data_IF_799478175774
#
_entry.id   IF_799478175774
#
_cell.length_a   1.000
_cell.length_b   1.000
_cell.length_c   1.000
_cell.angle_alpha   90.00
_cell.angle_beta   90.00
_cell.angle_gamma   90.00
#
_symmetry.space_group_name_H-M   'P 1'
#
loop_
_entity.id
_entity.type
_entity.pdbx_description
1 polymer ?
#
# COMPACT_ATOMS: atom_id res chain seq x y z
N UNK A 1 -48.41 10.94 36.31
CA UNK A 1 -47.15 11.32 35.64
C UNK A 1 -45.72 10.16 35.61
N UNK A 2 -45.89 9.58 34.58
CA UNK A 2 -44.85 8.40 34.51
C UNK A 2 -43.48 9.32 33.82
N UNK A 3 -42.44 9.59 34.43
CA UNK A 3 -40.98 9.49 33.74
C UNK A 3 -40.33 9.22 32.58
N UNK A 4 -41.09 9.20 31.18
CA UNK A 4 -40.49 8.73 29.96
C UNK A 4 -39.04 9.57 30.29
N UNK A 5 -37.79 8.92 30.54
CA UNK A 5 -36.53 9.00 30.33
C UNK A 5 -35.91 9.26 29.36
N UNK A 6 -36.04 10.57 28.00
CA UNK A 6 -35.61 10.56 26.81
C UNK A 6 -34.80 9.98 27.33
N UNK A 7 -33.85 8.90 27.05
CA UNK A 7 -32.60 8.60 26.14
C UNK A 7 -32.51 9.64 25.52
N UNK A 8 -30.96 10.56 25.50
CA UNK A 8 -30.17 11.62 24.59
C UNK A 8 -30.12 10.71 23.27
N UNK A 9 -30.97 11.05 22.32
CA UNK A 9 -30.89 10.22 20.55
C UNK A 9 -29.24 10.68 20.38
N UNK A 10 -28.30 10.72 21.47
CA UNK A 10 -26.34 10.17 20.89
C UNK A 10 -26.35 10.01 19.35
N UNK A 11 -26.87 10.81 18.23
CA UNK A 11 -26.23 11.04 16.99
C UNK A 11 -25.33 10.56 16.91
N UNK A 12 -24.73 8.70 17.14
CA UNK A 12 -23.55 8.30 16.11
C UNK A 12 -23.18 8.25 15.14
N UNK A 13 -22.00 8.75 14.60
CA UNK A 13 -21.35 8.21 12.80
C UNK A 13 -21.33 6.72 12.76
N UNK A 14 -22.25 6.18 11.67
CA UNK A 14 -22.38 4.68 11.67
C UNK A 14 -21.28 4.97 10.15
N UNK A 15 -20.33 3.42 10.15
CA UNK A 15 -19.68 3.33 8.86
C UNK A 15 -20.24 2.01 8.52
N UNK A 16 -20.59 1.58 7.10
CA UNK A 16 -20.63 0.27 6.57
C UNK A 16 -19.26 -0.15 6.13
N UNK A 17 -19.31 -1.95 6.07
CA UNK A 17 -18.19 -1.75 6.35
C UNK A 17 -17.91 -3.43 5.72
N UNK A 18 -17.27 -3.99 4.35
CA UNK A 18 -17.08 -5.27 4.25
C UNK A 18 -16.12 -5.99 4.65
N UNK A 19 -16.24 -7.00 4.90
CA UNK A 19 -14.95 -7.85 5.94
C UNK A 19 -14.07 -8.75 5.45
N UNK A 20 -12.66 -8.59 5.72
CA UNK A 20 -11.82 -9.80 4.96
C UNK A 20 -12.21 -11.16 5.36
N UNK A 21 -12.12 -12.23 4.74
CA UNK A 21 -11.95 -13.43 4.87
C UNK A 21 -13.87 -13.76 5.54
N UNK A 22 -14.74 -12.68 4.74
CA UNK A 22 -16.02 -13.15 5.25
C UNK A 22 -16.26 -14.52 4.29
N UNK A 23 -17.56 -15.60 4.96
CA UNK A 23 -17.94 -16.46 4.56
C UNK A 23 -18.62 -16.26 3.14
N UNK A 24 -18.83 -16.51 2.23
CA UNK A 24 -19.58 -16.42 1.05
C UNK A 24 -21.28 -16.17 1.14
N UNK A 25 -21.50 -17.53 2.29
CA UNK A 25 -22.99 -16.97 2.75
C UNK A 25 -23.25 -16.23 3.60
N UNK A 26 -22.68 -15.50 4.31
CA UNK A 26 -22.14 -14.36 4.96
C UNK A 26 -21.46 -13.12 4.59
N UNK A 27 -21.17 -12.63 3.61
CA UNK A 27 -20.57 -11.86 2.34
C UNK A 27 -21.68 -10.40 2.53
N UNK A 28 -21.74 -10.03 3.63
CA UNK A 28 -22.44 -8.95 3.77
C UNK A 28 -21.61 -6.79 3.76
N UNK A 29 -22.67 -6.24 3.62
CA UNK A 29 -21.88 -4.90 4.11
C UNK A 29 -22.16 -4.83 5.37
N UNK A 30 -21.38 -4.84 7.04
CA UNK A 30 -21.68 -5.05 8.25
C UNK A 30 -21.48 -3.40 8.45
N UNK A 31 -22.57 -2.86 9.64
CA UNK A 31 -22.57 -1.51 9.94
C UNK A 31 -21.62 -1.66 11.33
N UNK A 32 -20.79 -0.72 11.15
CA UNK A 32 -19.69 -0.06 12.42
C UNK A 32 -20.25 0.92 13.07
N UNK A 33 -20.04 1.56 14.44
CA UNK A 33 -19.72 2.68 14.88
C UNK A 33 -18.26 3.07 15.00
N UNK A 34 -18.27 4.44 14.30
CA UNK A 34 -17.06 5.11 14.25
C UNK A 34 -16.43 5.70 15.80
N UNK A 35 -15.13 5.62 16.51
CA UNK A 35 -14.86 6.07 17.64
C UNK A 35 -15.20 7.58 17.66
N UNK A 36 -15.19 8.46 18.71
CA UNK A 36 -15.32 9.68 18.86
C UNK A 36 -14.13 10.77 18.64
N UNK A 37 -14.12 11.49 17.93
CA UNK A 37 -12.91 11.76 17.01
C UNK A 37 -11.63 11.25 16.29
N UNK A 38 -12.67 10.37 15.43
CA UNK A 38 -12.01 9.49 14.36
C UNK A 38 -12.68 10.09 13.26
N UNK A 39 -12.33 10.52 12.44
CA UNK A 39 -12.48 10.73 10.59
C UNK A 39 -12.39 9.60 9.60
N UNK A 40 -13.12 8.96 9.15
CA UNK A 40 -13.45 8.44 8.26
C UNK A 40 -14.08 8.65 6.40
N UNK A 41 -13.30 8.11 5.62
CA UNK A 41 -13.98 8.23 4.27
C UNK A 41 -14.14 6.86 3.38
N UNK A 42 -15.26 6.80 2.41
CA UNK A 42 -15.71 6.06 1.85
C UNK A 42 -14.54 5.44 0.70
N UNK A 43 -14.09 3.87 0.79
CA UNK A 43 -13.02 3.34 0.06
C UNK A 43 -11.60 3.65 0.94
N UNK A 44 -11.54 4.05 1.93
CA UNK A 44 -10.69 3.99 3.22
C UNK A 44 -10.43 2.42 3.91
N UNK A 45 -9.57 1.66 4.43
CA UNK A 45 -9.64 0.80 5.28
C UNK A 45 -9.77 0.75 6.60
N UNK A 46 -10.23 -0.03 7.30
CA UNK A 46 -10.44 -0.09 8.69
C UNK A 46 -9.99 -1.12 9.63
N UNK A 47 -9.76 -1.32 10.50
CA UNK A 47 -9.56 -2.70 11.78
C UNK A 47 -10.62 -2.82 12.53
N UNK A 48 -11.89 -4.07 11.97
CA UNK A 48 -12.93 -4.43 12.78
C UNK A 48 -13.14 -5.72 13.34
N UNK A 49 -13.50 -5.68 14.58
CA UNK A 49 -13.76 -6.77 15.21
C UNK A 49 -15.05 -7.54 14.56
N UNK A 50 -14.72 -9.19 14.27
CA UNK A 50 -15.56 -9.76 13.32
C UNK A 50 -15.76 -11.09 13.80
N UNK A 51 -17.15 -11.61 13.41
CA UNK A 51 -17.43 -12.78 14.08
C UNK A 51 -18.05 -12.65 15.46
N UNK A 52 -17.50 -14.40 16.18
CA UNK A 52 -17.37 -14.85 17.54
C UNK A 52 -16.19 -14.45 18.27
N UNK A 53 -15.66 -13.62 19.05
CA UNK A 53 -14.25 -13.71 19.92
C UNK A 53 -13.73 -11.92 19.30
N UNK A 54 -12.38 -11.60 19.92
CA UNK A 54 -12.00 -10.51 19.54
C UNK A 54 -10.88 -10.52 18.58
N UNK A 55 -11.45 -11.48 17.27
CA UNK A 55 -10.32 -11.18 15.88
C UNK A 55 -11.27 -10.22 15.68
N UNK A 56 -9.51 -9.42 15.15
CA UNK A 56 -9.40 -8.26 14.37
C UNK A 56 -9.31 -8.62 12.47
N UNK A 57 -10.27 -8.11 11.80
CA UNK A 57 -9.96 -7.79 10.51
C UNK A 57 -9.92 -6.80 9.99
N UNK A 58 -9.20 -6.80 8.45
CA UNK A 58 -9.01 -5.71 7.97
C UNK A 58 -10.37 -5.32 6.86
N UNK A 59 -11.16 -4.57 7.00
CA UNK A 59 -12.58 -3.93 6.35
C UNK A 59 -12.28 -2.99 5.27
N UNK A 60 -13.03 -3.13 4.64
CA UNK A 60 -13.38 -1.42 3.52
C UNK A 60 -14.43 -0.80 3.88
N UNK A 61 -14.57 0.77 3.87
CA UNK A 61 -15.88 1.40 4.14
C UNK A 61 -16.32 1.72 3.04
N UNK A 62 -17.80 1.34 2.63
CA UNK A 62 -18.58 1.61 1.23
C UNK A 62 -19.39 2.35 1.52
N UNK A 63 -19.84 3.14 3.10
CA UNK A 63 -20.65 4.00 3.40
C UNK A 63 -20.49 4.76 4.02
N UNK A 64 -20.42 5.85 4.56
CA UNK A 64 -20.74 6.47 5.87
C UNK A 64 -21.77 7.17 6.50
N UNK A 65 -22.80 7.18 7.15
CA UNK A 65 -24.35 7.23 7.99
C UNK A 65 -24.23 7.91 8.91
N UNK A 66 -25.20 8.95 9.18
CA UNK A 66 -25.32 9.55 10.34
C UNK A 66 -26.39 8.82 10.63
N UNK A 67 -27.14 7.99 11.88
CA UNK A 67 -27.96 7.29 12.40
C UNK A 67 -28.45 7.27 13.79
N UNK A 68 -29.08 7.05 14.27
CA UNK A 68 -29.60 6.74 15.35
C UNK A 68 -29.03 5.40 16.22
N UNK A 69 -28.50 5.68 17.16
CA UNK A 69 -27.83 4.17 18.37
C UNK A 69 -28.62 3.66 18.51
N UNK A 70 -28.40 2.55 17.64
CA UNK A 70 -29.23 1.40 18.34
C UNK A 70 -28.97 0.13 19.34
N UNK A 71 -27.62 0.74 19.75
CA UNK A 71 -27.30 0.07 20.99
C UNK A 71 -26.11 -1.34 21.00
N UNK A 72 -26.37 -1.86 19.53
CA UNK A 72 -25.67 -3.31 19.37
C UNK A 72 -24.90 -3.48 18.67
N UNK A 73 -24.46 -2.05 17.72
CA UNK A 73 -23.23 -2.75 16.68
C UNK A 73 -22.03 -2.58 17.41
N UNK A 74 -20.59 -3.22 17.12
CA UNK A 74 -19.39 -2.93 17.69
C UNK A 74 -19.02 -1.50 16.46
N UNK A 75 -17.86 -1.68 18.02
CA UNK A 75 -16.78 -0.25 17.35
C UNK A 75 -15.52 -0.37 16.07
N UNK A 76 -15.69 0.19 15.20
CA UNK A 76 -14.41 0.02 14.65
C UNK A 76 -13.14 0.26 15.53
N UNK A 77 -12.02 -0.80 15.36
CA UNK A 77 -10.95 -0.89 16.28
C UNK A 77 -10.02 0.01 15.92
N UNK A 78 -9.64 0.67 14.47
CA UNK A 78 -8.81 1.76 14.30
C UNK A 78 -9.13 1.90 12.59
N UNK A 79 -9.01 3.20 11.81
CA UNK A 79 -8.59 3.62 10.69
C UNK A 79 -7.33 3.36 10.49
N UNK A 80 -6.80 2.73 9.22
CA UNK A 80 -5.74 2.57 8.77
C UNK A 80 -5.12 4.09 8.24
N UNK A 81 -4.00 4.44 7.82
CA UNK A 81 -3.48 5.80 7.32
C UNK A 81 -3.24 5.67 6.43
N UNK A 82 -3.53 4.70 5.38
CA UNK A 82 -3.22 4.91 3.90
C UNK A 82 -3.86 5.51 3.04
N UNK A 83 -5.20 6.35 3.34
CA UNK A 83 -6.41 7.25 2.68
C UNK A 83 -7.31 6.41 2.02
N UNK A 84 -7.43 6.99 1.09
CA UNK A 84 -8.71 6.32 -0.41
C UNK A 84 -8.42 5.29 -0.85
N UNK A 85 -8.48 3.92 -0.62
CA UNK A 85 -7.34 2.91 -1.36
C UNK A 85 -8.19 2.72 -2.61
N UNK A 86 -9.50 2.42 -2.54
CA UNK A 86 -10.57 2.08 -3.40
C UNK A 86 -11.56 3.76 -3.74
N UNK A 87 -11.51 4.26 -5.09
CA UNK A 87 -11.85 5.25 -6.29
C UNK A 87 -13.34 4.96 -5.80
N UNK A 88 -14.59 5.74 -6.11
CA UNK A 88 -15.65 5.29 -6.17
C UNK A 88 -16.31 4.70 -7.58
N UNK A 89 -15.31 4.68 -8.58
CA UNK A 89 -15.65 3.74 -9.56
C UNK A 89 -15.02 2.53 -9.07
N UNK A 90 -13.84 2.18 -8.82
CA UNK A 90 -13.24 0.74 -8.41
C UNK A 90 -14.39 0.25 -7.33
N UNK A 91 -15.13 0.96 -5.95
CA UNK A 91 -16.46 0.52 -5.64
C UNK A 91 -17.40 0.04 -6.18
N UNK A 92 -17.88 0.72 -7.26
CA UNK A 92 -19.40 0.54 -8.12
C UNK A 92 -18.38 -0.91 -8.55
N UNK A 93 -17.37 -0.87 -9.36
CA UNK A 93 -16.70 -2.20 -9.82
C UNK A 93 -16.50 -3.70 -8.83
N UNK A 94 -16.23 -3.59 -7.35
CA UNK A 94 -16.13 -3.94 -7.13
C UNK A 94 -17.73 -4.85 -6.55
N UNK A 95 -18.75 -4.07 -6.65
CA UNK A 95 -19.92 -4.19 -6.53
C UNK A 95 -20.85 -5.08 -7.34
N UNK A 96 -20.60 -4.77 -8.69
CA UNK A 96 -20.63 -5.24 -9.88
C UNK A 96 -19.92 -7.09 -9.87
N UNK A 97 -18.37 -6.66 -9.82
CA UNK A 97 -17.55 -7.91 -9.81
C UNK A 97 -18.71 -8.79 -8.34
N UNK A 98 -19.01 -8.68 -7.34
CA UNK A 98 -19.82 -9.09 -6.49
C UNK A 98 -20.83 -9.51 -6.76
N UNK A 99 -21.90 -9.08 -7.37
CA UNK A 99 -23.31 -9.24 -8.19
C UNK A 99 -23.02 -10.20 -9.31
N UNK A 100 -22.22 -10.34 -10.19
CA UNK A 100 -22.34 -10.54 -11.29
C UNK A 100 -20.97 -11.81 -11.63
N UNK A 101 -20.19 -12.19 -10.29
CA UNK A 101 -19.55 -13.28 -10.43
C UNK A 101 -19.29 -13.96 -9.10
N UNK A 102 -19.31 -15.55 -8.27
CA UNK A 102 -19.23 -15.95 -7.75
C UNK A 102 -18.18 -15.68 -6.48
N UNK A 103 -18.06 -14.43 -6.46
CA UNK A 103 -17.10 -13.99 -5.44
C UNK A 103 -17.32 -13.18 -4.20
N UNK A 104 -16.61 -13.11 -3.12
CA UNK A 104 -16.93 -12.19 -1.97
C UNK A 104 -16.68 -10.61 -2.31
N UNK A 105 -17.29 -9.61 -1.45
CA UNK A 105 -16.27 -8.48 -1.70
C UNK A 105 -14.79 -8.71 -1.86
N UNK A 106 -14.43 -8.88 -0.49
CA UNK A 106 -12.83 -8.89 -0.61
C UNK A 106 -12.20 -9.60 -1.40
N UNK A 107 -12.72 -10.86 -2.33
CA UNK A 107 -11.92 -10.81 -3.45
C UNK A 107 -12.19 -10.18 -4.32
N UNK A 108 -12.97 -9.22 -4.88
CA UNK A 108 -13.28 -8.17 -5.73
C UNK A 108 -12.02 -7.40 -5.66
N UNK A 109 -12.21 -6.99 -4.15
CA UNK A 109 -10.93 -5.63 -3.99
C UNK A 109 -9.64 -6.27 -3.75
N UNK A 110 -9.01 -7.32 -3.58
CA UNK A 110 -8.20 -8.16 -3.78
C UNK A 110 -7.47 -8.16 -5.23
N UNK A 111 -8.90 -8.69 -6.17
CA UNK A 111 -8.29 -8.74 -7.67
C UNK A 111 -7.75 -7.28 -8.36
N UNK A 112 -8.77 -6.11 -7.72
CA UNK A 112 -8.90 -4.47 -8.42
C UNK A 112 -7.30 -3.82 -7.70
N UNK A 113 -6.83 -4.46 -6.30
CA UNK A 113 -6.01 -3.83 -5.81
C UNK A 113 -4.49 -4.77 -6.02
N UNK A 114 -3.48 -4.48 -6.50
CA UNK A 114 -2.25 -4.73 -6.69
C UNK A 114 -2.01 -6.08 -5.27
N UNK A 115 -1.78 -7.50 -5.26
CA UNK A 115 -1.56 -8.14 -3.94
C UNK A 115 -0.93 -7.69 -3.14
N UNK A 116 0.67 -6.69 -3.42
CA UNK A 116 1.43 -6.09 -2.65
C UNK A 116 0.76 -4.94 -1.63
N UNK A 117 0.04 -4.59 -1.74
CA UNK A 117 -0.81 -3.76 -0.72
C UNK A 117 -2.01 -5.08 -0.06
N UNK A 118 -1.85 -5.98 -0.01
CA UNK A 118 -2.68 -6.41 0.77
C UNK A 118 -1.95 -6.51 2.35
N UNK A 119 -3.12 -6.02 3.39
CA UNK A 119 -2.51 -5.80 4.72
C UNK A 119 -2.73 -7.77 5.70
N UNK A 120 -1.95 -7.74 6.39
CA UNK A 120 -1.84 -9.19 7.05
C UNK A 120 -1.86 -8.57 8.72
N UNK A 121 -3.13 -8.60 9.51
CA UNK A 121 -3.59 -8.33 10.75
C UNK A 121 -2.70 -9.45 11.71
N UNK A 122 -1.81 -9.24 12.15
CA UNK A 122 -1.21 -10.22 13.10
C UNK A 122 -1.70 -10.23 14.56
N UNK A 123 -1.34 -10.71 15.35
CA UNK A 123 -2.01 -10.57 17.13
C UNK A 123 -0.39 -10.84 17.19
N UNK A 124 0.37 -10.26 18.12
CA UNK A 124 1.73 -10.18 18.74
C UNK A 124 1.40 -9.82 20.01
N UNK A 125 1.83 -11.00 20.93
CA UNK A 125 2.32 -10.53 22.41
C UNK A 125 3.55 -9.83 22.91
N UNK A 126 3.46 -9.32 24.08
CA UNK A 126 4.80 -9.15 25.25
C UNK A 126 3.90 -9.26 26.42
N UNK A 127 5.02 -9.31 27.61
CA UNK A 127 4.89 -9.93 28.54
C UNK A 127 4.44 -8.43 29.29
N UNK A 128 3.33 -8.37 30.35
CA UNK A 128 3.15 -7.19 30.62
C UNK A 128 4.21 -6.82 31.92
N UNK A 129 5.02 -5.32 32.11
CA UNK A 129 5.60 -5.37 32.87
C UNK A 129 5.93 -5.37 34.30
N UNK A 130 4.46 -5.36 34.69
CA UNK A 130 3.46 -5.10 36.01
C UNK A 130 3.50 -6.87 36.59
N UNK A 131 3.36 -7.96 35.48
CA UNK A 131 3.51 -9.09 35.80
C UNK A 131 4.98 -9.75 36.25
N UNK A 132 5.75 -9.42 35.23
CA UNK A 132 7.66 -9.18 34.96
C UNK A 132 8.00 -8.97 36.79
N UNK A 133 7.14 -7.85 37.11
CA UNK A 133 8.17 -7.11 38.16
C UNK A 133 6.86 -8.20 39.79
N UNK A 134 5.89 -8.63 39.84
CA UNK A 134 5.07 -9.07 40.81
C UNK A 134 4.49 -10.56 40.10
N UNK A 135 5.02 -11.28 39.95
CA UNK A 135 4.08 -12.53 38.86
C UNK A 135 3.01 -12.84 40.04
N UNK A 136 3.53 -12.90 41.63
CA UNK A 136 2.27 -13.55 42.39
C UNK A 136 1.18 -12.50 42.24
N UNK A 137 1.19 -11.27 42.22
CA UNK A 137 -0.31 -10.15 41.96
C UNK A 137 -1.28 -11.10 41.13
N UNK A 138 -1.16 -12.12 39.83
CA UNK A 138 -2.07 -12.46 39.25
C UNK A 138 -2.47 -13.95 39.40
N UNK A 139 -3.53 -13.76 39.33
CA UNK A 139 -4.56 -15.27 40.16
C UNK A 139 -4.40 -16.12 38.53
N UNK A 140 -3.51 -17.24 38.59
CA UNK A 140 -3.00 -18.27 37.65
C UNK A 140 -3.47 -19.27 38.27
N UNK A 141 -4.68 -20.39 37.29
CA UNK A 141 -4.38 -21.43 37.24
C UNK A 141 -2.92 -22.26 37.40
N UNK A 142 -2.37 -23.62 37.72
CA UNK A 142 -1.43 -24.16 37.69
C UNK A 142 -0.55 -24.22 36.19
N UNK A 143 -1.57 -24.31 35.56
CA UNK A 143 -1.98 -24.55 33.90
C UNK A 143 -0.97 -23.50 33.16
N UNK A 144 -1.76 -22.25 33.44
CA UNK A 144 -1.43 -20.80 33.02
C UNK A 144 -0.24 -20.14 33.66
N UNK A 145 -0.25 -20.51 34.72
CA UNK A 145 1.42 -20.14 35.50
C UNK A 145 2.85 -20.62 35.16
N UNK A 146 2.39 -22.04 34.41
CA UNK A 146 3.42 -22.65 33.85
C UNK A 146 3.58 -22.02 32.35
N UNK A 147 2.93 -21.47 31.73
CA UNK A 147 2.91 -21.04 30.36
C UNK A 147 3.57 -19.95 30.90
N UNK A 148 2.81 -19.29 31.29
CA UNK A 148 3.44 -17.98 32.01
C UNK A 148 4.83 -17.90 32.12
N UNK A 149 5.10 -18.33 33.25
CA UNK A 149 6.66 -18.82 33.34
C UNK A 149 7.36 -19.32 31.90
N UNK A 150 6.95 -20.04 31.40
CA UNK A 150 7.78 -20.43 29.74
C UNK A 150 7.94 -19.30 29.04
N UNK A 151 6.63 -18.44 28.69
CA UNK A 151 6.65 -17.61 28.25
C UNK A 151 7.72 -16.20 28.70
N UNK A 152 7.91 -16.39 30.36
CA UNK A 152 8.94 -15.49 31.10
C UNK A 152 10.66 -15.62 30.67
N UNK A 153 10.33 -17.17 30.18
CA UNK A 153 12.14 -17.30 30.07
C UNK A 153 12.69 -16.87 28.73
N UNK A 154 11.84 -16.78 28.06
CA UNK A 154 12.19 -16.10 26.44
C UNK A 154 13.17 -14.41 26.21
N UNK A 155 14.19 -14.44 25.68
CA UNK A 155 14.78 -13.65 25.54
C UNK A 155 14.49 -12.13 25.34
N UNK A 156 13.68 -12.52 24.24
CA UNK A 156 13.08 -11.33 23.40
C UNK A 156 11.67 -11.58 22.74
N UNK A 157 10.60 -10.57 22.58
CA UNK A 157 9.34 -10.51 22.18
C UNK A 157 9.32 -11.63 21.29
N UNK A 158 10.40 -11.82 20.13
CA UNK A 158 10.50 -12.55 18.77
C UNK A 158 10.24 -14.02 19.17
N UNK A 159 10.91 -14.07 20.04
CA UNK A 159 11.31 -15.87 20.66
C UNK A 159 9.85 -16.16 21.58
N UNK A 160 9.28 -15.30 21.97
CA UNK A 160 8.05 -15.85 22.67
C UNK A 160 7.18 -15.80 21.58
N UNK A 161 6.96 -14.86 21.00
CA UNK A 161 6.08 -15.42 19.62
C UNK A 161 6.10 -16.50 19.11
N UNK A 162 7.27 -16.93 18.49
CA UNK A 162 8.20 -18.02 17.70
C UNK A 162 7.34 -19.24 18.58
N UNK A 163 7.59 -19.06 19.83
CA UNK A 163 7.67 -20.12 20.96
C UNK A 163 5.74 -20.16 20.84
N UNK A 164 5.13 -18.99 20.96
CA UNK A 164 3.23 -19.05 20.86
C UNK A 164 2.83 -19.44 19.56
N UNK A 165 3.67 -19.81 18.47
CA UNK A 165 3.29 -19.85 16.78
C UNK A 165 3.10 -21.13 16.67
N UNK A 166 4.62 -21.93 16.97
CA UNK A 166 4.82 -23.02 16.65
C UNK A 166 5.61 -23.97 17.73
N UNK A 167 5.89 -23.30 18.95
CA UNK A 167 6.42 -24.71 20.33
C UNK A 167 5.65 -24.73 20.89
N UNK A 168 3.87 -24.03 20.47
CA UNK A 168 2.92 -24.62 21.86
C UNK A 168 2.08 -25.59 21.20
N UNK A 169 1.94 -26.75 21.84
CA UNK A 169 0.61 -27.80 21.84
C UNK A 169 -0.82 -26.66 21.60
N UNK A 170 -1.75 -27.44 21.14
CA UNK A 170 -3.71 -26.94 20.87
C UNK A 170 -3.34 -26.93 22.35
N UNK A 171 -3.54 -26.92 23.58
CA UNK A 171 -3.98 -26.97 25.08
C UNK A 171 -3.07 -25.39 25.34
N UNK A 172 -1.50 -25.98 25.14
CA UNK A 172 -1.16 -24.20 25.47
C UNK A 172 -1.49 -22.95 24.80
N UNK A 173 -1.77 -23.16 23.77
CA UNK A 173 -2.34 -22.47 22.78
C UNK A 173 -3.47 -21.62 23.05
N UNK A 174 -4.21 -22.54 23.70
CA UNK A 174 -5.77 -22.27 24.24
C UNK A 174 -6.06 -21.39 25.45
N UNK A 175 -4.98 -21.31 26.03
CA UNK A 175 -4.36 -20.38 27.59
C UNK A 175 -3.68 -19.57 27.33
N UNK A 176 -3.07 -18.61 26.40
CA UNK A 176 -3.12 -17.50 25.51
C UNK A 176 -3.82 -16.21 25.62
N UNK A 177 -4.99 -16.94 24.94
CA UNK A 177 -6.11 -15.57 25.69
C UNK A 177 -6.59 -15.41 26.48
N UNK A 178 -6.23 -16.70 27.45
CA UNK A 178 -6.63 -16.34 28.73
C UNK A 178 -5.64 -15.32 29.56
N UNK A 179 -4.77 -15.39 29.67
CA UNK A 179 -3.02 -15.14 29.48
C UNK A 179 -3.58 -13.49 29.43
N UNK A 180 -3.49 -12.98 28.40
CA UNK A 180 -4.32 -12.14 27.95
C UNK A 180 -5.54 -11.35 28.32
N UNK A 181 -6.30 -11.83 28.87
CA UNK A 181 -7.11 -11.77 29.50
C UNK A 181 -7.14 -10.88 31.18
N UNK A 182 -6.54 -12.05 31.43
CA UNK A 182 -5.63 -11.76 33.04
C UNK A 182 -4.68 -11.02 33.13
N UNK A 183 -4.52 -10.11 32.02
CA UNK A 183 -3.09 -8.78 31.70
C UNK A 183 -1.77 -9.24 31.47
N UNK A 184 -1.45 -10.95 32.02
CA UNK A 184 0.00 -11.15 31.58
C UNK A 184 0.48 -11.14 30.58
N UNK A 185 -0.32 -10.81 29.27
CA UNK A 185 0.57 -11.14 28.22
C UNK A 185 -0.60 -9.43 27.50
N UNK A 186 0.00 -8.75 27.17
CA UNK A 186 -0.56 -7.30 26.29
C UNK A 186 -0.42 -7.79 24.92
N UNK A 187 -1.80 -7.69 24.20
CA UNK A 187 -1.21 -7.82 22.70
C UNK A 187 -1.34 -6.80 22.01
N UNK A 188 -0.57 -6.70 21.03
CA UNK A 188 0.04 -6.14 20.20
C UNK A 188 -0.69 -6.58 18.63
N UNK A 189 -1.65 -5.84 18.14
CA UNK A 189 -2.08 -5.90 16.72
C UNK A 189 -0.73 -5.27 15.78
N UNK A 190 0.14 -6.26 14.83
CA UNK A 190 1.00 -4.99 13.49
C UNK A 190 0.23 -5.45 12.77
N UNK A 191 0.24 -4.24 11.98
CA UNK A 191 -0.86 -4.58 10.76
C UNK A 191 0.37 -4.31 9.91
N UNK A 192 0.67 -5.35 8.77
CA UNK A 192 1.70 -5.02 8.21
C UNK A 192 1.03 -5.22 6.56
N UNK A 193 2.02 -4.33 5.70
CA UNK A 193 1.53 -4.75 4.15
C UNK A 193 2.32 -5.53 3.77
N UNK A 194 2.10 -6.45 3.34
CA UNK A 194 2.72 -7.67 2.27
C UNK A 194 4.27 -7.45 1.66
N UNK A 195 3.74 -6.52 1.04
CA UNK A 195 5.18 -5.74 0.13
C UNK A 195 5.33 -4.64 1.10
N UNK A 196 6.78 -3.97 1.76
CA UNK A 196 7.13 -2.82 2.09
C UNK A 196 7.67 -2.13 0.76
N UNK A 197 7.58 -1.08 0.93
CA UNK A 197 8.43 -0.31 -0.25
C UNK A 197 9.73 -0.65 -0.18
N UNK A 198 10.61 -0.52 -1.39
CA UNK A 198 12.04 -1.01 -1.39
C UNK A 198 12.72 0.25 -0.97
N UNK A 199 13.02 0.80 0.33
CA UNK A 199 13.88 1.53 0.69
C UNK A 199 15.51 1.74 0.12
N UNK A 200 15.95 2.85 -0.82
CA UNK A 200 17.33 2.61 -0.61
C UNK A 200 17.41 3.81 0.83
N UNK A 201 18.24 3.61 1.47
CA UNK A 201 19.32 4.98 2.36
C UNK A 201 19.78 5.96 1.59
N UNK A 202 19.19 7.21 1.04
CA UNK A 202 19.40 7.86 0.72
C UNK A 202 20.07 9.01 1.94
N UNK A 203 20.87 9.85 1.28
CA UNK A 203 21.57 10.99 1.72
C UNK A 203 21.81 12.30 0.89
N UNK A 204 21.40 13.52 1.47
CA UNK A 204 21.48 14.46 1.78
C UNK A 204 21.93 15.82 1.91
N UNK A 205 22.22 17.07 1.84
CA UNK A 205 22.93 17.94 2.39
C UNK A 205 21.98 18.55 3.32
N UNK A 206 21.83 18.96 4.68
CA UNK A 206 20.83 19.96 4.77
C UNK A 206 20.81 21.10 4.79
N UNK A 207 19.70 22.06 4.70
CA UNK A 207 19.26 22.98 4.28
C UNK A 207 20.34 23.96 5.64
N UNK A 208 20.83 23.94 6.71
CA UNK A 208 21.85 24.05 7.46
C UNK A 208 22.98 24.34 7.18
N UNK A 209 23.33 23.13 6.06
CA UNK A 209 24.35 23.54 5.77
C UNK A 209 24.61 24.02 4.31
N UNK A 210 23.70 24.06 3.90
CA UNK A 210 23.65 24.65 2.02
C UNK A 210 23.65 26.18 2.51
N UNK A 211 22.93 26.70 3.92
CA UNK A 211 23.41 28.00 3.88
C UNK A 211 24.04 28.61 4.67
N UNK A 212 25.10 27.86 4.70
CA UNK A 212 26.46 28.72 5.36
C UNK A 212 26.73 28.55 6.66
N UNK A 213 25.12 28.23 7.49
CA UNK A 213 25.43 28.38 8.98
C UNK A 213 26.30 27.53 9.48
N UNK A 214 26.43 26.21 9.05
CA UNK A 214 27.41 25.04 9.39
C UNK A 214 28.81 25.97 9.64
N UNK A 215 29.62 26.30 8.83
CA UNK A 215 30.88 27.21 8.53
C UNK A 215 31.39 27.95 9.25
N UNK A 216 29.74 28.81 9.99
CA UNK A 216 30.18 29.89 11.18
C UNK A 216 30.68 29.44 12.43
N UNK A 217 29.51 27.84 12.49
CA UNK A 217 30.02 27.86 13.90
C UNK A 217 30.32 25.91 14.06
N UNK A 218 30.89 25.69 13.28
CA UNK A 218 31.68 24.61 13.50
C UNK A 218 32.64 24.27 12.91
N UNK A 219 33.66 23.35 12.84
CA UNK A 219 35.11 22.99 12.74
C UNK A 219 34.59 22.36 11.00
N UNK A 220 35.87 22.88 10.22
CA UNK A 220 35.82 22.41 8.86
C UNK A 220 35.83 21.19 8.29
N UNK A 221 35.02 20.64 7.75
CA UNK A 221 34.99 19.31 7.30
C UNK A 221 36.39 18.72 7.07
N UNK A 222 36.45 17.48 7.57
CA UNK A 222 37.59 16.22 6.90
C UNK A 222 38.02 16.04 5.34
N UNK A 223 38.54 15.78 4.76
CA UNK A 223 39.07 15.84 3.57
C UNK A 223 37.77 14.73 2.84
N UNK A 224 37.95 13.42 3.48
CA UNK A 224 36.77 12.91 3.09
C UNK A 224 34.94 13.35 2.97
N UNK A 225 35.08 13.45 4.40
CA UNK A 225 33.68 14.95 4.34
C UNK A 225 33.39 15.77 3.25
N UNK A 226 34.61 16.60 2.93
CA UNK A 226 34.26 17.33 2.31
C UNK A 226 34.24 16.85 0.67
N UNK A 227 34.29 16.13 0.43
CA UNK A 227 34.38 15.15 -0.87
C UNK A 227 32.68 14.42 -1.28
N UNK A 228 32.50 14.29 -0.02
CA UNK A 228 30.96 13.52 0.29
C UNK A 228 30.19 14.92 -0.14
N UNK A 229 30.24 16.06 0.79
CA UNK A 229 29.80 17.06 0.47
C UNK A 229 29.86 17.52 -0.96
N UNK A 230 30.95 17.73 -1.46
CA UNK A 230 30.86 17.98 -3.27
C UNK A 230 30.14 17.14 -4.17
N UNK A 231 30.03 16.44 -3.72
CA UNK A 231 29.69 14.99 -4.73
C UNK A 231 27.89 15.32 -4.71
N UNK A 232 27.42 15.13 -3.52
CA UNK A 232 25.79 15.83 -2.78
C UNK A 232 25.47 17.04 -3.14
N UNK A 233 26.24 18.02 -3.55
CA UNK A 233 26.08 19.19 -3.89
C UNK A 233 25.53 19.50 -5.74
N UNK A 234 26.31 18.49 -6.39
CA UNK A 234 26.68 18.50 -8.07
C UNK A 234 25.12 17.19 -7.45
N UNK A 235 24.84 15.78 -7.10
CA UNK A 235 23.67 15.21 -7.09
C UNK A 235 22.30 15.57 -6.65
N UNK A 236 22.16 16.09 -5.61
CA UNK A 236 21.27 16.87 -5.03
C UNK A 236 20.80 15.83 -3.94
N UNK A 237 20.98 14.64 -4.41
CA UNK A 237 21.06 13.70 -3.08
C UNK A 237 21.27 12.10 -4.07
N UNK A 238 21.66 10.80 -3.08
CA UNK A 238 22.12 9.97 -3.81
C UNK A 238 21.73 8.98 -3.01
N UNK A 239 22.24 7.52 -3.18
CA UNK A 239 22.19 6.60 -2.41
C UNK A 239 23.39 6.38 -1.50
N UNK A 240 23.56 5.89 -0.04
CA UNK A 240 23.99 6.02 0.83
C UNK A 240 25.66 4.66 0.16
N UNK A 241 25.09 3.83 -0.79
CA UNK A 241 25.65 2.89 -1.40
C UNK A 241 26.62 3.27 -2.57
N UNK A 242 26.14 4.68 -3.18
CA UNK A 242 26.70 5.03 -4.35
C UNK A 242 27.72 6.05 -3.79
N UNK A 243 27.74 7.18 -2.68
CA UNK A 243 28.07 7.86 -2.21
C UNK A 243 29.41 6.89 -1.31
N UNK A 244 29.54 5.94 -0.82
CA UNK A 244 30.50 5.02 -0.17
C UNK A 244 31.30 4.56 -1.40
N UNK A 245 30.78 4.45 -2.56
CA UNK A 245 31.86 3.82 -3.73
C UNK A 245 32.47 5.09 -4.78
N UNK A 246 31.46 6.11 -4.93
CA UNK A 246 32.09 7.06 -5.68
C UNK A 246 32.93 8.15 -4.85
N UNK A 247 32.48 8.22 -3.43
CA UNK A 247 33.71 9.32 -2.48
C UNK A 247 34.52 8.18 -2.07
N UNK A 248 34.74 7.04 -2.26
CA UNK A 248 35.46 5.81 -1.75
C UNK A 248 35.38 6.07 -0.10
N UNK A 249 34.15 5.85 0.71
CA UNK A 249 34.04 5.94 1.98
C UNK A 249 33.28 4.60 2.33
N UNK A 250 33.03 4.91 3.83
CA UNK A 250 32.36 3.92 4.91
C UNK A 250 31.22 5.03 4.93
N UNK A 251 30.06 4.07 5.41
CA UNK A 251 28.32 4.68 5.95
C UNK A 251 29.17 5.67 7.62
N UNK A 252 30.22 5.29 8.00
CA UNK A 252 30.62 5.63 9.18
C UNK A 252 30.91 7.59 9.03
N UNK A 253 31.31 7.87 8.02
CA UNK A 253 31.61 9.01 7.71
C UNK A 253 30.26 9.51 7.16
N UNK A 254 29.37 9.07 7.20
CA UNK A 254 28.12 9.49 6.56
C UNK A 254 27.48 9.78 7.43
N UNK A 255 27.20 8.75 8.71
CA UNK A 255 26.39 9.02 9.98
C UNK A 255 27.31 9.58 11.14
N UNK A 256 28.68 9.97 10.40
CA UNK A 256 29.30 11.15 11.01
C UNK A 256 28.79 12.49 10.69
N UNK A 257 28.01 12.64 10.01
CA UNK A 257 27.95 13.71 8.90
C UNK A 257 26.59 14.06 9.35
N UNK A 258 25.51 12.89 9.29
CA UNK A 258 24.47 13.09 9.72
C UNK A 258 24.58 13.37 11.57
N UNK A 259 24.79 12.95 12.33
CA UNK A 259 25.57 13.67 13.54
C UNK A 259 25.59 14.80 14.12
N UNK A 260 26.25 15.46 13.21
CA UNK A 260 26.81 16.93 12.98
C UNK A 260 25.76 17.88 12.18
N UNK A 261 24.67 17.24 11.79
CA UNK A 261 23.36 17.95 11.19
C UNK A 261 23.79 18.58 9.76
N UNK A 262 25.15 17.88 9.07
CA UNK A 262 25.97 18.75 8.05
C UNK A 262 24.97 17.48 6.75
N UNK A 263 24.23 16.45 6.66
CA UNK A 263 23.39 15.81 6.13
C UNK A 263 22.24 15.27 6.61
N UNK A 264 21.40 14.76 6.12
CA UNK A 264 20.40 13.92 6.61
C UNK A 264 20.37 12.73 5.59
N UNK A 265 19.93 11.51 6.76
CA UNK A 265 19.63 10.78 5.70
C UNK A 265 18.09 10.24 5.51
N UNK A 266 17.33 10.26 4.39
CA UNK A 266 16.31 9.46 4.25
C UNK A 266 16.22 8.01 3.68
N UNK A 267 14.81 7.71 3.56
CA UNK A 267 14.00 6.58 2.99
C UNK A 267 13.79 7.14 1.31
N UNK A 268 15.02 6.76 1.10
CA UNK A 268 13.94 7.02 -0.74
C UNK A 268 13.60 5.75 -1.52
N UNK A 269 12.45 5.95 -1.93
CA UNK A 269 11.94 4.72 -3.13
C UNK A 269 12.52 3.97 -4.07
N UNK A 270 12.96 3.36 -3.96
CA UNK A 270 13.83 2.88 -5.63
C UNK A 270 12.52 2.31 -6.23
N UNK A 271 12.27 2.74 -7.27
CA UNK A 271 11.20 2.12 -8.54
C UNK A 271 12.43 0.87 -9.12
N UNK A 272 11.65 -0.33 -9.04
CA UNK A 272 12.26 -1.20 -9.81
C UNK A 272 11.93 -1.53 -10.55
N UNK A 273 11.34 -0.71 -11.48
CA UNK A 273 10.48 -0.46 -13.09
C UNK A 273 11.85 -0.75 -13.83
N UNK A 274 11.08 -1.71 -14.79
CA UNK A 274 12.05 -1.74 -16.52
C UNK A 274 12.20 -0.39 -16.83
N UNK A 275 10.97 0.00 -17.20
CA UNK A 275 10.85 1.59 -17.91
C UNK A 275 10.40 2.94 -17.53
N UNK A 276 10.84 3.01 -16.31
CA UNK A 276 11.03 4.26 -15.56
C UNK A 276 12.17 5.43 -16.25
N UNK A 277 12.86 4.94 -16.11
CA UNK A 277 14.67 5.91 -16.93
C UNK A 277 14.19 5.81 -18.61
N UNK A 278 13.18 4.81 -19.44
CA UNK A 278 13.59 4.66 -20.75
C UNK A 278 13.25 6.10 -21.63
N UNK A 279 14.04 6.25 -22.31
CA UNK A 279 13.92 7.79 -23.10
C UNK A 279 12.96 7.71 -24.54
N UNK A 280 12.05 8.03 -24.91
CA UNK A 280 11.44 8.34 -26.29
C UNK A 280 12.66 8.40 -27.40
N UNK A 281 12.79 7.33 -28.37
CA UNK A 281 14.03 7.59 -29.46
C UNK A 281 13.38 7.82 -30.59
N UNK A 282 12.06 7.72 -30.82
CA UNK A 282 11.00 7.41 -31.72
C UNK A 282 9.69 8.43 -31.58
N UNK A 283 9.26 9.36 -32.76
CA UNK A 283 8.08 10.09 -32.42
C UNK A 283 7.18 9.25 -33.08
N UNK A 284 5.99 8.91 -32.46
CA UNK A 284 4.61 8.76 -33.18
C UNK A 284 4.26 9.29 -33.98
N UNK A 285 3.99 10.73 -33.99
CA UNK A 285 4.21 11.60 -35.21
C UNK A 285 4.66 11.18 -36.82
N UNK A 286 6.03 10.75 -36.75
CA UNK A 286 6.28 10.43 -37.61
C UNK A 286 6.27 9.09 -38.35
N UNK A 287 5.05 8.17 -37.77
CA UNK A 287 4.25 6.94 -38.30
C UNK A 287 3.09 7.44 -39.47
N UNK A 288 3.26 7.33 -40.60
CA UNK A 288 2.04 7.66 -41.49
C UNK A 288 0.80 6.56 -41.90
N UNK A 289 -0.04 6.87 -41.73
CA UNK A 289 -1.20 5.77 -42.05
C UNK A 289 -1.41 5.68 -43.13
N UNK A 290 -2.20 4.61 -43.82
CA UNK A 290 -3.00 4.69 -45.04
C UNK A 290 -3.81 5.25 -45.05
N UNK A 291 -4.88 5.44 -45.98
CA UNK A 291 -5.84 6.00 -46.60
C UNK A 291 -7.13 5.67 -45.47
N UNK A 292 -6.65 3.81 -45.88
CA UNK A 292 -8.43 3.33 -44.82
C UNK A 292 -7.76 3.28 -43.40
N UNK A 293 -6.35 3.34 -43.35
CA UNK A 293 -6.23 3.44 -41.68
C UNK A 293 -6.25 5.08 -41.02
N UNK A 294 -6.42 5.82 -42.05
CA UNK A 294 -6.63 7.04 -41.74
C UNK A 294 -8.14 7.68 -41.57
N UNK A 295 -8.92 6.68 -42.18
CA UNK A 295 -10.59 6.88 -42.34
C UNK A 295 -10.93 6.06 -40.91
N UNK A 296 -10.31 4.72 -40.67
CA UNK A 296 -10.57 4.80 -39.46
C UNK A 296 -9.99 5.65 -38.57
N UNK A 297 -9.14 5.75 -38.16
CA UNK A 297 -8.72 6.56 -37.07
C UNK A 297 -9.13 7.94 -36.94
N UNK A 298 -9.93 8.43 -38.14
CA UNK A 298 -10.77 9.78 -38.16
C UNK A 298 -12.20 9.02 -37.45
N UNK A 299 -12.70 8.04 -37.69
CA UNK A 299 -13.96 7.65 -36.72
C UNK A 299 -13.83 7.40 -35.38
N UNK A 300 -13.16 6.40 -34.97
CA UNK A 300 -12.26 6.18 -33.78
C UNK A 300 -12.21 7.29 -32.72
N UNK A 301 -11.32 8.59 -33.05
CA UNK A 301 -11.06 9.67 -32.81
C UNK A 301 -12.25 10.49 -32.69
N UNK A 302 -13.35 10.64 -33.59
CA UNK A 302 -14.46 11.26 -33.10
C UNK A 302 -15.49 10.57 -31.93
N UNK A 303 -15.12 9.16 -31.89
CA UNK A 303 -15.89 8.38 -30.74
C UNK A 303 -15.06 9.14 -29.52
N UNK A 304 -13.85 8.78 -29.57
CA UNK A 304 -12.99 8.92 -28.34
C UNK A 304 -13.54 10.13 -27.69
N UNK A 305 -13.60 11.37 -28.59
CA UNK A 305 -14.24 13.01 -28.22
C UNK A 305 -15.21 13.24 -27.87
N UNK A 306 -16.29 11.77 -27.95
CA UNK A 306 -17.49 12.04 -27.02
C UNK A 306 -17.49 12.19 -25.71
N UNK A 307 -18.44 12.94 -25.04
CA UNK A 307 -18.51 12.66 -24.08
C UNK A 307 -19.11 11.71 -23.20
N UNK A 308 -19.43 11.00 -23.53
CA UNK A 308 -20.24 9.44 -23.08
C UNK A 308 -19.45 8.03 -23.32
N UNK A 309 -19.57 7.30 -23.01
CA UNK A 309 -18.93 6.03 -23.02
C UNK A 309 -19.07 5.34 -24.39
N UNK A 310 -17.71 4.88 -25.53
CA UNK A 310 -18.08 4.44 -26.62
C UNK A 310 -17.51 3.02 -26.54
N UNK A 311 -18.07 2.27 -27.80
CA UNK A 311 -16.88 1.25 -28.22
C UNK A 311 -17.16 0.86 -29.04
N UNK A 312 -16.11 0.30 -30.27
CA UNK A 312 -15.73 0.14 -31.69
C UNK A 312 -15.21 -1.01 -31.31
N UNK A 313 -15.24 -1.52 -32.21
CA UNK A 313 -14.65 -2.86 -33.41
C UNK A 313 -13.89 -2.80 -34.46
N UNK A 314 -12.84 -2.63 -34.26
CA UNK A 314 -11.28 -3.00 -35.34
C UNK A 314 -10.90 -3.87 -35.69
N UNK A 315 -12.02 -4.75 -36.96
CA UNK A 315 -11.58 -5.48 -37.71
C UNK A 315 -10.63 -5.93 -38.49
N UNK A 316 -9.83 -6.68 -38.30
CA UNK A 316 -8.76 -6.52 -39.56
C UNK A 316 -7.63 -7.57 -39.51
N UNK A 317 -7.24 -8.18 -40.14
CA UNK A 317 -6.37 -9.56 -40.16
C UNK A 317 -4.99 -9.29 -39.66
N UNK A 318 -3.95 -10.23 -39.19
CA UNK A 318 -2.90 -10.23 -39.17
C UNK A 318 -1.83 -8.84 -40.01
N UNK A 319 -1.22 -7.62 -39.66
CA UNK A 319 -0.06 -7.41 -40.77
C UNK A 319 -0.69 -6.34 -41.07
N UNK A 320 -2.33 -6.05 -41.19
CA UNK A 320 -3.21 -4.60 -41.48
C UNK A 320 -2.76 -3.75 -40.95
N UNK A 321 -2.12 -3.36 -39.83
CA UNK A 321 -1.47 -2.28 -39.48
C UNK A 321 -2.52 -1.83 -38.35
N UNK A 322 -3.58 -2.39 -37.54
CA UNK A 322 -4.24 -2.31 -36.40
C UNK A 322 -3.93 -1.81 -34.94
N UNK A 323 -2.47 -2.02 -34.84
CA UNK A 323 -1.61 -1.66 -33.82
C UNK A 323 -0.80 -0.19 -34.30
N UNK A 324 -0.61 0.27 -35.39
CA UNK A 324 -0.57 1.85 -35.67
C UNK A 324 -1.47 2.57 -35.72
N UNK A 325 -3.09 2.29 -35.79
CA UNK A 325 -4.14 2.97 -35.48
C UNK A 325 -3.73 2.79 -33.89
N UNK A 326 -4.06 1.46 -33.18
CA UNK A 326 -3.27 2.26 -31.93
C UNK A 326 -2.40 2.93 -31.32
N UNK A 327 -1.48 3.34 -31.54
CA UNK A 327 -0.67 4.19 -31.44
C UNK A 327 -0.85 5.70 -31.72
N UNK A 328 -1.39 5.69 -32.49
CA UNK A 328 -1.80 6.77 -32.80
C UNK A 328 -3.29 7.74 -32.07
N UNK A 329 -4.09 6.35 -31.80
CA UNK A 329 -4.79 7.03 -31.29
C UNK A 329 -4.87 7.07 -29.02
N UNK A 330 -3.98 6.27 -29.00
CA UNK A 330 -2.89 6.33 -27.38
C UNK A 330 -2.12 8.03 -27.70
N UNK A 331 -1.48 8.22 -28.47
CA UNK A 331 -0.92 9.64 -29.01
C UNK A 331 -1.74 10.87 -28.59
N UNK A 332 -3.07 10.54 -29.23
CA UNK A 332 -3.81 11.41 -29.04
C UNK A 332 -3.78 11.67 -27.94
N UNK A 333 -4.77 10.65 -26.56
CA UNK A 333 -5.21 10.86 -25.41
C UNK A 333 -4.78 11.74 -24.56
N UNK A 334 -2.90 10.77 -24.97
CA UNK A 334 -2.13 11.83 -24.25
C UNK A 334 -1.18 13.48 -24.28
N UNK A 335 -1.34 13.19 -25.71
CA UNK A 335 -1.29 14.78 -26.05
C UNK A 335 -2.79 15.49 -25.09
N UNK A 336 -3.81 14.71 -24.78
CA UNK A 336 -4.75 15.76 -24.07
C UNK A 336 -5.02 15.48 -22.82
N UNK A 337 -3.82 14.96 -21.92
CA UNK A 337 -3.74 15.01 -20.82
C UNK A 337 -4.01 13.44 -20.06
N UNK A 338 -4.88 13.01 -21.38
CA UNK A 338 -5.52 11.71 -20.53
C UNK A 338 -4.77 10.22 -20.43
N UNK A 339 -4.87 8.88 -19.95
CA UNK A 339 -4.37 7.90 -19.93
C UNK A 339 -4.92 6.86 -21.05
N UNK A 340 -3.95 5.81 -21.01
CA UNK A 340 -4.71 4.59 -21.75
C UNK A 340 -4.27 3.51 -21.64
N UNK A 341 -4.86 2.52 -21.35
CA UNK A 341 -4.82 1.17 -20.82
C UNK A 341 -4.50 0.35 -22.58
N UNK A 342 -3.70 -0.36 -22.50
CA UNK A 342 -3.65 -1.21 -23.63
C UNK A 342 -3.32 -2.61 -23.16
N UNK A 343 -4.98 -3.68 -23.04
CA UNK A 343 -4.35 -4.86 -22.84
C UNK A 343 -4.43 -6.03 -23.97
N UNK A 344 -3.52 -7.02 -23.55
CA UNK A 344 -2.83 -7.84 -24.74
C UNK A 344 -2.97 -9.29 -23.85
N UNK A 345 -3.49 -10.17 -25.17
CA UNK A 345 -3.26 -11.87 -24.44
C UNK A 345 -1.83 -11.98 -23.75
N UNK A 346 -1.99 -12.76 -22.60
CA UNK A 346 -0.54 -12.65 -21.61
C UNK A 346 0.85 -13.74 -22.93
N UNK A 347 0.57 -14.71 -23.19
CA UNK A 347 1.56 -14.76 -24.79
C UNK A 347 2.17 -13.60 -25.65
N UNK A 348 1.29 -12.67 -25.71
CA UNK A 348 1.63 -11.71 -26.71
C UNK A 348 2.37 -10.61 -26.72
N UNK A 349 3.03 -10.65 -24.91
CA UNK A 349 3.49 -9.12 -24.12
C UNK A 349 4.93 -9.56 -25.06
N UNK A 350 5.67 -9.68 -26.03
CA UNK A 350 6.68 -9.84 -25.54
C UNK A 350 8.09 -8.85 -25.91
N UNK A 351 8.61 -8.78 -25.56
CA UNK A 351 10.06 -7.86 -25.27
C UNK A 351 9.95 -6.94 -26.31
N UNK A 352 9.94 -7.00 -27.74
CA UNK A 352 9.65 -6.14 -28.85
C UNK A 352 8.75 -5.07 -28.83
N UNK A 353 7.50 -5.94 -28.33
CA UNK A 353 5.88 -5.03 -28.44
C UNK A 353 6.24 -3.89 -27.17
N UNK A 354 6.81 -4.41 -26.00
CA UNK A 354 7.40 -3.30 -24.88
C UNK A 354 8.68 -2.18 -25.10
N UNK A 355 9.54 -3.11 -25.77
CA UNK A 355 10.68 -1.76 -26.58
C UNK A 355 9.98 -0.90 -27.49
N UNK A 356 8.92 -1.80 -28.59
CA UNK A 356 8.34 -0.50 -29.40
C UNK A 356 7.99 0.60 -28.89
N UNK A 357 6.39 0.42 -27.76
CA UNK A 357 6.04 1.00 -27.10
C UNK A 357 7.10 2.21 -26.13
N UNK A 358 7.99 1.69 -25.55
CA UNK A 358 9.24 2.33 -24.85
C UNK A 358 9.98 3.30 -25.78
N UNK A 359 9.92 2.85 -26.73
CA UNK A 359 10.57 3.31 -27.91
C UNK A 359 10.58 4.86 -28.82
N UNK A 360 8.68 4.95 -28.06
CA UNK A 360 7.78 5.93 -28.66
C UNK A 360 7.42 6.78 -27.68
N UNK A 361 7.01 6.37 -26.14
CA UNK A 361 6.30 6.92 -25.63
C UNK A 361 7.20 7.02 -24.16
N UNK A 362 8.72 6.48 -24.38
CA UNK A 362 9.30 6.74 -23.41
C UNK A 362 9.18 6.24 -21.72
N UNK A 363 9.49 6.59 -20.82
CA UNK A 363 8.97 6.36 -19.59
C UNK A 363 7.81 6.79 -18.61
N UNK A 364 6.18 7.54 -19.81
CA UNK A 364 5.35 7.13 -20.05
C UNK A 364 4.47 5.59 -20.04
N UNK A 365 5.24 4.97 -20.51
CA UNK A 365 4.95 3.80 -20.16
C UNK A 365 5.05 2.87 -19.35
N UNK A 366 3.85 2.43 -18.82
CA UNK A 366 4.16 1.04 -17.33
C UNK A 366 3.40 -0.16 -17.96
N UNK A 367 4.40 -1.32 -17.39
CA UNK A 367 3.95 -2.54 -18.27
C UNK A 367 3.77 -3.40 -16.90
N UNK A 368 2.57 -4.46 -17.07
CA UNK A 368 2.58 -5.41 -15.72
C UNK A 368 2.51 -6.47 -16.40
N UNK A 369 2.80 -7.57 -15.69
CA UNK A 369 2.63 -9.25 -16.06
C UNK A 369 2.93 -9.98 -15.77
N UNK A 370 2.88 -11.44 -15.42
CA UNK A 370 3.02 -12.40 -14.91
C UNK A 370 4.25 -12.69 -14.17
N UNK A 371 5.42 -12.31 -15.10
CA UNK A 371 7.19 -12.48 -14.62
C UNK A 371 7.71 -11.10 -13.47
N UNK A 372 6.45 -10.13 -13.69
CA UNK A 372 6.65 -9.53 -12.07
C UNK A 372 6.41 -9.69 -11.08
N UNK A 373 7.41 -9.23 -9.97
CA UNK A 373 7.50 -9.62 -8.91
C UNK A 373 6.85 -8.72 -8.48
N UNK A 374 5.62 -8.94 -6.63
CA UNK A 374 4.87 -8.66 -6.22
C UNK A 374 5.16 -6.59 -5.97
N UNK A 375 6.88 -6.81 -5.27
CA UNK A 375 7.44 -4.86 -5.87
C UNK A 375 7.46 -4.24 -6.71
N UNK A 376 7.72 -5.28 -8.12
CA UNK A 376 8.12 -4.80 -9.34
C UNK A 376 6.43 -4.10 -9.54
N UNK A 377 5.34 -4.61 -9.83
CA UNK A 377 4.19 -4.61 -9.35
C UNK A 377 3.65 -3.59 -8.97
N UNK A 378 3.56 -3.46 -7.65
CA UNK A 378 3.09 -2.43 -6.88
C UNK A 378 4.04 -0.76 -6.95
N UNK A 379 4.97 -0.78 -8.01
CA UNK A 379 5.83 0.09 -8.20
C UNK A 379 4.92 1.15 -9.66
N UNK A 380 5.19 -0.12 -10.57
CA UNK A 380 4.00 0.16 -11.94
C UNK A 380 3.38 0.75 -11.17
N UNK A 381 2.52 0.08 -10.32
CA UNK A 381 0.74 0.48 -10.37
C UNK A 381 0.78 2.67 -9.41
N UNK A 382 2.03 2.08 -8.78
CA UNK A 382 2.08 3.53 -8.20
C UNK A 382 2.25 4.50 -9.40
N UNK A 383 3.20 4.16 -10.48
CA UNK A 383 3.57 4.88 -11.36
C UNK A 383 1.81 5.42 -12.52
N UNK A 384 1.36 3.96 -12.63
CA UNK A 384 0.32 4.38 -13.03
C UNK A 384 -0.74 5.57 -12.38
N UNK A 385 -1.02 5.52 -10.99
CA UNK A 385 -1.03 6.38 -9.97
C UNK A 385 -1.26 8.04 -9.96
N UNK A 386 0.22 8.07 -10.03
CA UNK A 386 0.75 9.31 -9.71
C UNK A 386 0.70 9.80 -11.41
N UNK A 387 0.45 9.77 -12.18
CA UNK A 387 0.56 9.89 -14.01
C UNK A 387 1.92 9.88 -14.25
#
# INVERSE_FOLDING_TARGET
MDNIVHKSSDTRTIVSVVVDKALYSFDLEFDYYLPEGTSAVVGQRVIVPFGKGKNKRVGLITAVKQGTDYGRLKEVYCTVNDGVILSDEALCLMRWMKDNTFCTYFDAVKTILPGGMALNVSQRYTLNSVFLKNPDSFSLSPSESSVAAMLAGCKSDRELNDMIEYGFDDRQKKLVPALSDKSVLLTLDIIKQRVGNETEKNVRLTDYYLCGEYSETNKPLTAKQKKVADFLEQAVSASVKEVCYNCVVTEAVISNMEKNGIAECFDNEISRSLTADAKAVKSVDDITLSDEQSSVYDGLSELMDSDSPQCALLKGVTGSGKTTVFLKLINKAVKQGKTAIMLVPEISLTPQMVRNFTDLFGSLVAVIHSNLSLGQRMDEYKRIEKG
#
